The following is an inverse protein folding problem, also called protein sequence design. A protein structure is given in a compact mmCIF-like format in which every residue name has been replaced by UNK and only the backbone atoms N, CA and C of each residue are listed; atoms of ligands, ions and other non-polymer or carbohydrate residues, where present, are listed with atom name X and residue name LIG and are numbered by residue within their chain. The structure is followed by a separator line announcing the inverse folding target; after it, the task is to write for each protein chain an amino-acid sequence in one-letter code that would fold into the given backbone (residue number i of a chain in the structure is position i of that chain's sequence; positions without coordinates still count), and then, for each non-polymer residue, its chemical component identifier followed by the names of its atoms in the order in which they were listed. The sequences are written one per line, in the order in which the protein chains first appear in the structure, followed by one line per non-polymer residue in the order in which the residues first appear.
data_IF_768948103667
#
_entry.id   IF_768948103667
#
_cell.length_a   1.000
_cell.length_b   1.000
_cell.length_c   1.000
_cell.angle_alpha   90.00
_cell.angle_beta   90.00
_cell.angle_gamma   90.00
#
_symmetry.space_group_name_H-M   'P 1'
#
loop_
_entity.id
_entity.type
_entity.pdbx_description
1 polymer ?
#
# COMPACT_ATOMS: atom_id res chain seq x y z
N UNK A 1 9.96 14.38 -29.07
CA UNK A 1 11.37 13.15 -29.32
C UNK A 1 12.01 12.90 -28.04
N UNK A 2 12.92 13.32 -28.15
CA UNK A 2 13.78 13.44 -26.29
C UNK A 2 13.33 12.82 -25.32
N UNK A 3 11.99 13.54 -25.10
CA UNK A 3 11.51 13.04 -23.64
C UNK A 3 10.48 12.12 -24.04
N UNK A 4 10.12 11.47 -24.79
CA UNK A 4 8.88 10.24 -25.14
C UNK A 4 9.94 8.93 -25.06
N UNK A 5 11.30 9.75 -25.44
CA UNK A 5 12.08 8.46 -26.23
C UNK A 5 12.88 8.15 -24.81
N UNK A 6 13.04 9.23 -24.12
CA UNK A 6 13.71 8.42 -22.39
C UNK A 6 12.97 8.18 -21.73
N UNK A 7 11.31 8.55 -21.49
CA UNK A 7 10.21 7.93 -20.85
C UNK A 7 10.15 6.62 -20.98
N UNK A 8 10.29 6.06 -22.46
CA UNK A 8 10.06 4.82 -23.14
C UNK A 8 11.27 3.79 -22.45
N UNK A 9 12.77 4.73 -22.11
CA UNK A 9 13.50 3.84 -21.89
C UNK A 9 12.87 3.73 -20.26
N UNK A 10 12.65 4.58 -19.59
CA UNK A 10 12.46 4.57 -18.36
C UNK A 10 11.44 3.58 -17.91
N UNK A 11 10.28 3.34 -18.44
CA UNK A 11 9.48 2.07 -18.28
C UNK A 11 10.02 1.04 -18.82
N UNK A 12 10.54 0.72 -19.69
CA UNK A 12 11.69 -0.77 -19.72
C UNK A 12 12.35 -0.50 -18.32
N UNK A 13 13.30 -0.11 -18.07
CA UNK A 13 14.33 0.00 -16.84
C UNK A 13 13.40 -0.65 -15.89
N UNK A 14 11.97 0.49 -15.47
CA UNK A 14 11.39 0.10 -14.08
C UNK A 14 10.25 -1.33 -14.43
N UNK A 15 9.89 -2.21 -15.45
CA UNK A 15 9.40 -2.97 -15.73
C UNK A 15 10.78 -4.35 -15.52
N UNK A 16 12.14 -4.20 -16.01
CA UNK A 16 12.82 -4.52 -16.00
C UNK A 16 13.44 -4.76 -14.20
N UNK A 17 13.18 -3.78 -13.37
CA UNK A 17 13.26 -3.84 -11.74
C UNK A 17 12.21 -4.80 -11.14
N UNK A 18 11.29 -4.62 -11.40
CA UNK A 18 9.86 -5.12 -10.79
C UNK A 18 9.69 -6.43 -11.09
N UNK A 19 10.13 -6.75 -12.55
CA UNK A 19 10.61 -7.86 -13.11
C UNK A 19 11.68 -9.25 -11.72
N UNK A 20 13.04 -8.40 -12.01
CA UNK A 20 13.95 -8.99 -11.10
C UNK A 20 13.88 -9.15 -9.90
N UNK A 21 13.07 -8.59 -8.86
CA UNK A 21 12.66 -8.25 -8.02
C UNK A 21 11.58 -9.33 -7.21
N UNK A 22 10.81 -9.96 -8.76
CA UNK A 22 9.38 -11.05 -8.67
C UNK A 22 8.23 -10.24 -8.34
N UNK A 23 8.26 -8.63 -8.34
CA UNK A 23 6.92 -8.20 -8.24
C UNK A 23 5.83 -8.78 -9.11
N UNK A 24 6.12 -9.01 -10.70
CA UNK A 24 5.15 -9.19 -11.10
C UNK A 24 6.14 -11.12 -11.75
N UNK A 25 4.53 -11.76 -12.56
CA UNK A 25 5.16 -13.03 -13.19
C UNK A 25 4.63 -13.43 -14.56
N UNK A 26 4.94 -13.73 -15.57
CA UNK A 26 4.44 -14.23 -16.80
C UNK A 26 4.42 -12.92 -17.21
N UNK A 27 3.44 -11.72 -17.81
CA UNK A 27 2.32 -11.32 -18.56
C UNK A 27 2.04 -9.64 -17.32
N UNK A 28 1.97 -10.39 -16.31
CA UNK A 28 1.03 -9.10 -15.15
C UNK A 28 2.14 -7.72 -15.11
N UNK A 29 1.15 -6.88 -14.28
CA UNK A 29 1.43 -5.68 -13.81
C UNK A 29 1.37 -4.60 -15.27
N UNK A 30 1.17 -3.50 -15.00
CA UNK A 30 1.51 -2.27 -16.12
C UNK A 30 2.06 -1.02 -15.81
N UNK A 31 2.45 -0.22 -15.93
CA UNK A 31 2.95 0.93 -16.10
C UNK A 31 2.65 1.96 -17.04
N UNK A 32 2.34 2.93 -16.64
CA UNK A 32 2.16 4.20 -17.91
C UNK A 32 2.56 5.89 -17.11
N UNK A 33 3.03 6.29 -17.70
CA UNK A 33 3.12 7.85 -17.67
C UNK A 33 2.59 8.88 -18.63
N UNK A 34 2.23 9.44 -18.17
CA UNK A 34 1.90 11.28 -18.52
C UNK A 34 2.88 11.54 -19.35
N UNK A 35 2.53 12.00 -20.82
CA UNK A 35 3.63 12.40 -22.13
C UNK A 35 3.14 13.75 -22.07
N UNK A 36 1.69 14.38 -21.87
CA UNK A 36 1.30 15.98 -22.08
C UNK A 36 -0.14 15.64 -21.76
N UNK A 37 -1.11 16.92 -22.03
CA UNK A 37 -1.90 16.83 -21.25
C UNK A 37 -3.09 16.06 -22.20
N UNK A 38 -2.95 15.67 -23.18
CA UNK A 38 -4.07 14.53 -23.96
C UNK A 38 -3.60 13.23 -24.06
N UNK A 39 -2.01 12.78 -23.38
CA UNK A 39 -1.56 11.57 -23.68
C UNK A 39 -0.79 11.15 -22.79
N UNK A 40 -0.85 9.39 -22.70
CA UNK A 40 -0.46 8.71 -21.95
C UNK A 40 0.74 8.11 -22.44
N UNK A 41 1.93 7.65 -21.86
CA UNK A 41 2.58 5.96 -22.92
C UNK A 41 2.51 5.35 -22.03
N UNK A 42 2.10 3.96 -22.37
CA UNK A 42 1.84 2.63 -21.39
C UNK A 42 2.58 1.15 -22.04
N UNK A 43 2.72 0.75 -21.02
CA UNK A 43 3.10 -0.96 -21.46
C UNK A 43 2.03 -1.78 -22.18
N UNK A 44 2.43 -2.65 -23.24
CA UNK A 44 1.55 -3.25 -23.85
C UNK A 44 1.26 -4.23 -22.83
N UNK A 45 -0.44 -5.09 -23.08
CA UNK A 45 -0.88 -6.08 -23.24
C UNK A 45 0.08 -7.60 -23.66
N UNK A 46 0.25 -8.11 -22.95
CA UNK A 46 0.81 -9.59 -23.10
C UNK A 46 1.82 -9.91 -22.78
N UNK A 47 2.64 -8.31 -22.56
CA UNK A 47 4.29 -8.63 -22.65
C UNK A 47 4.84 -8.74 -21.24
N UNK A 48 5.90 -9.41 -20.87
CA UNK A 48 6.39 -9.73 -19.70
C UNK A 48 7.59 -8.35 -19.51
N UNK A 49 7.38 -7.56 -18.11
CA UNK A 49 7.39 -6.43 -17.79
C UNK A 49 9.24 -6.65 -17.78
N UNK A 50 9.95 -7.44 -17.81
CA UNK A 50 11.35 -7.93 -17.97
C UNK A 50 11.83 -7.91 -18.81
N UNK A 51 10.98 -8.43 -20.25
CA UNK A 51 11.65 -8.39 -22.00
C UNK A 51 11.27 -7.24 -22.53
N UNK A 52 10.54 -5.84 -22.30
CA UNK A 52 10.21 -5.10 -22.67
C UNK A 52 11.33 -4.46 -23.81
N UNK A 53 10.87 -3.91 -24.67
CA UNK A 53 11.60 -2.65 -25.38
C UNK A 53 11.23 -1.77 -25.31
N UNK A 54 11.71 -0.29 -26.30
CA UNK A 54 11.30 0.85 -26.27
C UNK A 54 10.16 1.32 -26.81
N UNK A 55 10.65 -0.05 -28.18
CA UNK A 55 9.57 0.36 -29.28
C UNK A 55 8.48 0.17 -29.43
N UNK A 56 8.27 -1.19 -28.28
CA UNK A 56 6.88 -1.89 -27.43
C UNK A 56 6.04 -0.78 -27.09
N UNK A 57 6.39 0.14 -26.40
CA UNK A 57 5.53 0.88 -25.72
C UNK A 57 3.90 1.63 -26.60
N UNK A 58 2.82 1.68 -25.58
CA UNK A 58 1.79 2.47 -26.66
C UNK A 58 1.36 3.46 -26.35
N UNK A 59 0.96 4.40 -27.10
CA UNK A 59 0.62 5.80 -26.73
C UNK A 59 -0.92 5.85 -26.65
N UNK A 60 -1.56 6.11 -25.90
CA UNK A 60 -3.19 6.25 -25.74
C UNK A 60 -3.57 8.23 -25.37
N UNK A 61 -5.62 8.49 -25.71
CA UNK A 61 -5.27 9.80 -25.23
C UNK A 61 -5.67 9.01 -23.73
N UNK A 62 -6.42 10.11 -23.06
CA UNK A 62 -7.33 10.27 -21.82
C UNK A 62 -8.46 9.46 -21.66
N UNK A 63 -9.15 8.84 -22.96
CA UNK A 63 -10.47 8.10 -22.99
C UNK A 63 -9.69 6.81 -23.38
N UNK A 64 -8.81 6.36 -23.46
CA UNK A 64 -7.66 5.23 -23.50
C UNK A 64 -7.91 4.51 -24.70
N UNK A 65 -8.30 5.27 -25.81
CA UNK A 65 -7.93 4.61 -27.14
C UNK A 65 -6.52 5.22 -27.85
N UNK A 66 -5.86 3.70 -28.02
CA UNK A 66 -4.77 3.68 -28.40
C UNK A 66 -4.47 4.51 -29.96
N UNK A 67 -3.25 5.55 -29.78
CA UNK A 67 -3.21 6.70 -30.54
C UNK A 67 -2.00 6.22 -31.30
N UNK A 68 -1.01 5.55 -31.13
CA UNK A 68 0.26 4.90 -31.59
C UNK A 68 0.85 3.73 -31.00
N UNK A 69 1.54 2.93 -31.71
CA UNK A 69 2.31 1.61 -31.14
C UNK A 69 1.57 0.23 -32.35
N UNK A 70 2.51 -0.97 -32.17
CA UNK A 70 2.67 -1.76 -33.02
C UNK A 70 1.44 -2.96 -32.52
N UNK A 71 1.30 -2.57 -30.95
CA UNK A 71 1.12 -3.62 -30.29
C UNK A 71 -0.53 -2.55 -29.15
N UNK A 72 -1.24 -3.75 -28.85
CA UNK A 72 -2.49 -3.13 -28.29
C UNK A 72 -2.09 -2.96 -26.42
N UNK A 73 -2.40 -1.46 -25.83
CA UNK A 73 -2.28 -1.16 -24.21
C UNK A 73 -2.48 -2.04 -22.91
N UNK A 74 -2.14 -2.05 -22.33
CA UNK A 74 -2.89 -3.04 -21.25
C UNK A 74 -4.43 -3.09 -21.01
N UNK A 75 -5.07 -4.44 -21.03
CA UNK A 75 -6.08 -4.31 -20.66
C UNK A 75 -6.80 -3.58 -19.27
N UNK A 76 -5.96 -3.43 -18.23
CA UNK A 76 -6.08 -2.65 -17.13
C UNK A 76 -5.83 -0.77 -17.02
N UNK A 77 -6.14 -0.47 -18.93
CA UNK A 77 -5.98 1.03 -19.00
C UNK A 77 -6.86 1.51 -18.16
N UNK A 78 -8.22 0.91 -17.88
CA UNK A 78 -9.18 1.90 -17.31
C UNK A 78 -8.86 2.00 -15.50
N UNK A 79 -7.96 1.37 -15.02
CA UNK A 79 -7.70 1.85 -13.61
C UNK A 79 -6.67 3.22 -13.75
N UNK A 80 -5.78 2.93 -14.46
CA UNK A 80 -4.63 3.74 -14.85
C UNK A 80 -5.43 5.18 -15.22
N UNK A 81 -6.36 5.44 -15.92
CA UNK A 81 -6.94 6.41 -16.56
C UNK A 81 -8.21 7.15 -15.09
N UNK A 82 -8.39 6.13 -14.54
CA UNK A 82 -9.17 6.69 -13.01
C UNK A 82 -8.25 7.34 -12.42
N UNK A 83 -7.01 6.68 -12.33
CA UNK A 83 -5.89 7.63 -11.23
C UNK A 83 -5.37 9.29 -12.31
N UNK A 84 -5.34 9.43 -13.40
CA UNK A 84 -5.26 10.84 -14.00
C UNK A 84 -6.28 11.73 -13.77
N UNK A 85 -7.29 10.74 -14.34
CA UNK A 85 -8.81 12.09 -13.77
C UNK A 85 -8.89 12.44 -12.50
N UNK A 86 -8.24 12.00 -11.37
CA UNK A 86 -8.91 12.17 -9.68
C UNK A 86 -7.70 13.12 -9.85
N UNK A 87 -6.43 12.94 -10.26
CA UNK A 87 -5.10 13.13 -9.78
C UNK A 87 -4.36 13.69 -10.32
N UNK A 88 -4.53 14.96 -11.20
CA UNK A 88 -4.16 15.59 -12.57
C UNK A 88 -2.90 15.75 -12.22
N UNK A 89 -2.00 16.24 -11.11
CA UNK A 89 -0.74 16.43 -10.69
C UNK A 89 0.19 15.12 -10.85
N UNK A 90 -0.32 13.90 -11.15
CA UNK A 90 0.32 12.84 -10.67
C UNK A 90 0.89 12.10 -12.61
N UNK A 91 2.06 11.93 -12.71
CA UNK A 91 2.13 11.42 -14.44
C UNK A 91 2.69 10.03 -13.80
N UNK A 92 2.66 9.24 -13.47
CA UNK A 92 3.22 8.50 -13.50
C UNK A 92 2.52 7.27 -12.48
N UNK A 93 1.78 5.64 -12.74
CA UNK A 93 1.36 4.78 -12.23
C UNK A 93 2.12 3.36 -12.64
N UNK A 94 2.07 2.62 -11.24
CA UNK A 94 2.89 1.29 -11.53
C UNK A 94 1.92 0.49 -10.39
N UNK A 95 1.21 -0.55 -11.81
CA UNK A 95 0.47 -1.78 -11.40
C UNK A 95 1.80 -2.90 -11.02
N UNK A 96 1.76 -3.63 -10.20
CA UNK A 96 2.43 -5.16 -9.75
C UNK A 96 1.42 -6.02 -8.97
N UNK A 97 2.11 -7.27 -8.59
CA UNK A 97 1.72 -8.30 -7.58
C UNK A 97 2.54 -8.51 -6.72
N UNK A 98 3.55 -7.68 -6.16
CA UNK A 98 4.19 -7.61 -5.16
C UNK A 98 3.90 -8.72 -4.00
N UNK A 99 4.75 -10.12 -3.76
CA UNK A 99 3.96 -11.21 -3.10
C UNK A 99 3.47 -11.06 -1.52
N UNK A 100 4.18 -10.40 -1.24
CA UNK A 100 3.75 -10.35 0.24
C UNK A 100 2.52 -9.44 0.51
N UNK A 101 2.74 -7.98 0.05
CA UNK A 101 1.75 -6.89 -0.17
C UNK A 101 0.54 -7.76 -0.80
N UNK A 102 0.62 -8.19 -1.81
CA UNK A 102 -0.68 -9.52 -2.28
C UNK A 102 -1.20 -9.92 -1.53
N UNK A 103 -0.22 -10.95 -0.59
CA UNK A 103 -0.77 -11.58 0.41
C UNK A 103 -2.01 -11.25 1.72
N UNK A 104 -1.43 -9.95 2.25
CA UNK A 104 -2.23 -8.66 2.73
C UNK A 104 -3.30 -8.91 2.05
N UNK A 105 -3.39 -7.90 0.91
CA UNK A 105 -4.24 -7.58 -0.03
C UNK A 105 -5.56 -9.33 -0.43
N UNK A 106 -5.20 -10.15 0.13
CA UNK A 106 -5.91 -11.47 -0.26
C UNK A 106 -6.24 -11.86 1.21
N UNK A 107 -5.76 -11.37 2.34
CA UNK A 107 -6.30 -12.29 3.72
C UNK A 107 -7.28 -10.83 3.95
N UNK A 108 -7.25 -9.78 3.47
CA UNK A 108 -8.17 -8.76 3.71
C UNK A 108 -7.83 -7.71 4.73
N UNK A 109 -6.32 -7.55 4.50
CA UNK A 109 -5.60 -7.12 6.08
C UNK A 109 -5.29 -5.83 5.36
N UNK A 110 -5.46 -4.51 5.51
CA UNK A 110 -4.55 -3.28 5.02
C UNK A 110 -3.47 -3.06 6.21
N UNK A 111 -2.59 -2.27 5.31
CA UNK A 111 -1.53 -1.66 5.79
C UNK A 111 -1.47 -0.25 6.19
N UNK A 112 -2.27 0.11 6.75
CA UNK A 112 -2.88 1.18 7.26
C UNK A 112 -2.45 1.77 8.57
N UNK A 113 -1.68 0.33 9.33
CA UNK A 113 -1.29 0.81 10.75
C UNK A 113 0.32 1.81 10.76
N UNK A 114 0.32 2.67 11.98
CA UNK A 114 1.68 3.43 11.85
C UNK A 114 2.37 2.25 12.68
N UNK A 115 3.28 1.63 11.51
CA UNK A 115 4.27 0.99 12.26
C UNK A 115 5.45 1.24 11.85
N UNK A 116 6.06 1.91 10.89
CA UNK A 116 7.47 2.56 10.65
C UNK A 116 7.01 3.97 10.36
N UNK A 117 7.88 4.55 10.85
CA UNK A 117 8.30 6.04 10.87
C UNK A 117 8.43 6.41 9.17
N UNK A 118 9.32 5.77 8.35
CA UNK A 118 9.57 6.13 6.88
C UNK A 118 8.41 5.80 6.15
N UNK A 119 7.59 4.81 6.66
CA UNK A 119 6.27 4.81 5.60
C UNK A 119 5.13 5.76 6.08
N UNK A 120 5.10 5.58 7.02
CA UNK A 120 3.93 7.10 7.46
C UNK A 120 4.25 8.50 6.99
N UNK A 121 5.64 8.87 6.89
CA UNK A 121 6.32 10.10 6.10
C UNK A 121 6.12 10.12 4.83
N UNK A 122 6.10 8.68 3.84
CA UNK A 122 6.51 8.98 3.03
C UNK A 122 5.24 8.29 1.80
N UNK A 123 4.21 7.44 2.40
CA UNK A 123 2.89 6.82 1.96
C UNK A 123 2.03 7.16 3.05
N UNK A 124 2.10 7.49 4.26
CA UNK A 124 0.74 7.64 4.88
C UNK A 124 0.44 6.14 5.25
N UNK A 125 -0.76 6.24 5.10
CA UNK A 125 -1.40 4.73 4.90
C UNK A 125 -1.25 3.73 3.68
N UNK A 126 -2.02 2.53 3.48
CA UNK A 126 -1.82 2.05 2.25
C UNK A 126 -3.40 1.03 2.65
N UNK A 127 -4.07 1.86 1.98
CA UNK A 127 -5.33 1.39 2.26
C UNK A 127 -5.83 -0.48 1.33
N UNK A 128 -6.66 -0.83 1.31
CA UNK A 128 -7.22 -2.01 0.00
C UNK A 128 -8.50 -1.75 -0.09
N UNK A 129 -8.41 -1.51 -1.75
CA UNK A 129 -9.36 -1.38 -2.63
C UNK A 129 -10.12 -2.26 -2.47
N UNK A 130 -11.58 -1.85 -2.75
CA UNK A 130 -12.69 -3.41 -2.87
C UNK A 130 -12.39 -3.89 -4.38
N UNK A 131 -12.83 -5.09 -3.97
CA UNK A 131 -12.51 -6.09 -5.37
C UNK A 131 -13.36 -5.34 -6.34
N UNK A 132 -12.75 -5.47 -7.98
CA UNK A 132 -13.16 -5.11 -8.80
C UNK A 132 -12.69 -6.09 -9.95
N UNK A 133 -13.70 -6.35 -10.75
CA UNK A 133 -12.71 -7.44 -11.87
C UNK A 133 -11.80 -6.70 -12.73
N UNK A 134 -11.07 -7.55 -12.73
CA UNK A 134 -9.35 -6.86 -13.97
C UNK A 134 -10.02 -6.47 -14.89
N UNK A 135 -9.46 -5.47 -15.58
CA UNK A 135 -9.65 -4.84 -16.82
C UNK A 135 -11.38 -4.66 -17.16
N UNK A 136 -11.71 -4.36 -16.22
CA UNK A 136 -13.42 -3.92 -16.24
C UNK A 136 -13.59 -2.40 -14.92
N UNK A 137 -14.72 -1.43 -15.90
CA UNK A 137 -14.81 -0.68 -14.66
C UNK A 137 -14.78 -0.34 -13.24
N UNK A 138 -15.32 -1.89 -12.61
CA UNK A 138 -15.72 -2.06 -11.19
C UNK A 138 -14.08 -1.86 -10.80
N UNK A 139 -13.06 -2.67 -11.35
CA UNK A 139 -11.70 -2.19 -10.78
C UNK A 139 -11.58 -0.76 -10.84
N UNK A 140 -11.60 0.58 -11.44
CA UNK A 140 -11.43 1.31 -11.90
C UNK A 140 -12.37 2.27 -10.73
N UNK A 141 -14.07 2.02 -10.39
CA UNK A 141 -14.69 2.08 -9.64
C UNK A 141 -13.85 2.20 -7.61
N UNK A 142 -13.31 0.61 -7.96
CA UNK A 142 -13.00 0.69 -6.59
C UNK A 142 -11.64 1.48 -6.24
N UNK A 143 -11.06 1.94 -7.65
CA UNK A 143 -9.17 2.88 -6.84
C UNK A 143 -9.77 3.86 -6.81
N UNK A 144 -11.11 4.85 -7.62
CA UNK A 144 -11.47 6.30 -7.35
C UNK A 144 -11.42 5.94 -6.17
N UNK A 145 -12.42 5.45 -5.10
CA UNK A 145 -12.78 5.83 -3.55
C UNK A 145 -11.34 6.70 -2.87
N UNK A 146 -10.04 5.56 -2.91
CA UNK A 146 -8.74 6.09 -2.54
C UNK A 146 -7.84 6.71 -2.74
N UNK A 147 -8.04 6.56 -4.34
CA UNK A 147 -6.63 7.22 -4.91
C UNK A 147 -6.00 9.05 -4.87
N UNK A 148 -7.89 9.69 -4.94
CA UNK A 148 -7.66 10.71 -4.24
C UNK A 148 -6.51 11.41 -3.26
N UNK A 149 -6.48 10.44 -2.30
CA UNK A 149 -5.78 11.08 -1.06
C UNK A 149 -4.05 9.64 -0.89
N UNK A 150 -4.37 8.70 -1.54
CA UNK A 150 -3.01 7.83 -0.97
C UNK A 150 -2.37 7.52 -2.60
N UNK A 151 -1.15 7.52 -2.26
CA UNK A 151 -0.37 7.15 -2.98
C UNK A 151 0.43 5.79 -3.34
N UNK A 152 -0.46 4.93 -2.60
CA UNK A 152 -0.20 3.59 -2.49
C UNK A 152 -1.69 2.69 -2.27
N UNK A 153 -1.69 2.02 -2.99
CA UNK A 153 -3.03 0.85 -2.69
C UNK A 153 -2.75 -0.99 -2.74
N UNK A 154 -3.34 -1.67 -1.96
CA UNK A 154 -3.43 -2.52 -2.05
C UNK A 154 -4.91 -3.04 -2.86
N UNK A 155 -4.56 -3.70 -3.78
CA UNK A 155 -6.59 -4.21 -4.48
C UNK A 155 -6.63 -5.74 -3.86
N UNK A 156 -7.95 -5.92 -3.49
CA UNK A 156 -8.14 -6.76 -3.04
C UNK A 156 -8.44 -8.24 -3.74
N UNK A 157 -7.60 -9.44 -3.74
CA UNK A 157 -7.21 -10.47 -4.10
C UNK A 157 -6.71 -10.44 -5.74
N UNK A 158 -5.94 -9.33 -6.00
CA UNK A 158 -5.31 -8.96 -6.77
C UNK A 158 -3.99 -8.47 -7.00
N UNK A 159 -3.43 -7.77 -6.13
CA UNK A 159 -2.01 -7.27 -5.99
C UNK A 159 -1.82 -5.46 -5.66
N UNK A 160 -1.21 -4.90 -5.97
CA UNK A 160 -0.78 -3.28 -5.72
C UNK A 160 -0.56 -2.46 -6.80
N UNK A 161 -1.19 -0.79 -6.40
CA UNK A 161 -1.15 0.13 -7.05
C UNK A 161 -0.25 1.37 -6.43
N UNK A 162 1.00 1.80 -7.05
CA UNK A 162 1.26 2.89 -6.76
C UNK A 162 1.51 3.99 -7.93
N UNK A 163 1.48 5.73 -7.26
CA UNK A 163 1.28 6.64 -7.98
C UNK A 163 2.05 7.63 -7.35
N UNK A 164 2.87 8.82 -8.41
CA UNK A 164 3.64 9.82 -8.46
C UNK A 164 3.92 10.71 -9.56
N UNK A 165 4.36 11.65 -8.91
CA UNK A 165 4.63 13.08 -10.21
C UNK A 165 5.65 12.45 -11.30
N UNK A 166 6.76 11.76 -11.05
CA UNK A 166 7.63 10.82 -11.68
C UNK A 166 7.74 9.50 -11.44
N UNK A 167 8.20 8.55 -12.68
CA UNK A 167 7.99 7.58 -12.60
C UNK A 167 8.92 6.40 -11.88
N UNK A 168 10.27 7.05 -11.28
CA UNK A 168 11.12 6.24 -10.33
C UNK A 168 10.31 6.02 -9.20
N UNK A 169 9.71 7.59 -8.90
CA UNK A 169 9.17 7.68 -7.35
C UNK A 169 8.13 6.71 -7.15
N UNK A 170 7.15 6.42 -8.71
CA UNK A 170 6.07 5.66 -8.06
C UNK A 170 6.33 4.05 -8.10
N UNK A 171 7.71 3.71 -8.73
CA UNK A 171 8.26 2.47 -8.76
C UNK A 171 9.03 2.47 -7.07
N UNK A 172 9.67 3.56 -6.46
CA UNK A 172 10.02 3.47 -5.29
C UNK A 172 8.88 2.79 -3.97
N UNK A 173 8.21 3.64 -4.48
CA UNK A 173 6.80 3.73 -3.65
C UNK A 173 6.17 1.92 -3.22
N UNK A 174 6.52 1.49 -4.86
CA UNK A 174 5.98 0.22 -4.71
C UNK A 174 6.83 -1.12 -4.16
N UNK A 175 7.89 -0.67 -3.99
CA UNK A 175 9.19 -0.85 -3.20
C UNK A 175 9.02 -0.81 -1.68
N UNK A 176 8.63 0.64 -1.20
CA UNK A 176 7.90 0.07 0.08
C UNK A 176 7.04 0.05 0.54
N UNK A 177 5.97 -0.30 -0.30
CA UNK A 177 4.81 -0.88 -0.21
C UNK A 177 4.79 -2.95 0.05
N UNK A 178 5.98 -3.20 -0.40
CA UNK A 178 6.41 -4.80 -0.28
C UNK A 178 6.99 -4.80 0.82
N UNK A 179 8.35 -3.71 1.30
CA UNK A 179 9.09 -3.94 2.17
C UNK A 179 8.17 -3.82 3.55
N UNK A 180 7.63 -2.88 3.53
CA UNK A 180 6.52 -2.63 4.36
C UNK A 180 5.43 -3.86 4.96
N UNK A 181 5.04 -4.86 4.13
CA UNK A 181 4.40 -5.67 3.82
C UNK A 181 4.99 -6.93 4.83
N UNK A 182 6.69 -7.23 3.99
CA UNK A 182 7.48 -7.96 4.73
C UNK A 182 7.62 -7.80 6.09
N UNK A 183 7.75 -6.53 6.76
CA UNK A 183 8.19 -6.22 7.93
C UNK A 183 6.92 -6.51 8.92
N UNK A 184 5.81 -6.01 8.74
CA UNK A 184 4.53 -6.08 9.35
C UNK A 184 4.39 -8.19 9.41
N UNK A 185 4.57 -8.25 8.54
CA UNK A 185 4.11 -9.98 8.21
C UNK A 185 5.22 -10.42 9.33
N UNK A 186 6.62 -9.64 9.36
CA UNK A 186 7.29 -10.51 10.57
C UNK A 186 7.21 -10.21 11.88
N UNK A 187 6.66 -9.18 11.79
CA UNK A 187 6.43 -8.43 13.32
C UNK A 187 5.25 -8.92 14.10
N UNK A 188 4.30 -9.73 12.92
CA UNK A 188 3.18 -10.53 13.28
C UNK A 188 3.51 -12.09 13.35
N UNK A 189 4.21 -12.21 13.14
CA UNK A 189 4.57 -13.78 13.28
C UNK A 189 5.75 -13.79 14.29
N UNK A 190 6.32 -12.67 15.14
CA UNK A 190 6.84 -12.59 16.41
C UNK A 190 6.16 -12.11 17.64
N UNK A 191 5.03 -11.61 16.97
CA UNK A 191 3.66 -11.55 18.29
C UNK A 191 2.55 -10.19 18.26
N UNK A 192 3.37 -9.45 17.09
CA UNK A 192 2.33 -8.22 16.55
C UNK A 192 3.03 -7.03 16.31
N UNK A 193 2.41 -6.34 16.02
CA UNK A 193 3.63 -4.95 15.38
C UNK A 193 2.98 -3.70 16.78
N UNK A 194 4.41 -3.47 17.02
CA UNK A 194 4.46 -2.33 18.01
C UNK A 194 4.17 -0.85 17.59
N UNK A 195 2.63 -0.35 17.16
CA UNK A 195 2.66 0.89 16.28
C UNK A 195 3.00 2.07 17.46
N UNK A 196 3.26 3.14 16.16
CA UNK A 196 3.68 4.65 16.94
C UNK A 196 2.42 5.29 17.51
N UNK A 197 2.36 6.04 18.11
CA UNK A 197 0.90 6.73 19.04
C UNK A 197 0.78 7.54 18.42
N UNK A 198 -0.49 8.28 18.37
CA UNK A 198 -1.22 9.69 17.58
C UNK A 198 -0.13 10.35 17.64
N UNK A 199 0.59 10.54 18.64
CA UNK A 199 1.32 11.83 18.98
C UNK A 199 2.84 11.85 18.23
N UNK A 200 3.29 10.56 18.27
CA UNK A 200 4.28 10.20 16.73
C UNK A 200 4.23 10.65 16.01
N UNK A 201 3.03 9.98 15.53
CA UNK A 201 2.40 9.96 14.26
C UNK A 201 2.37 11.58 13.71
N UNK A 202 1.56 12.21 14.53
CA UNK A 202 1.70 13.91 14.65
C UNK A 202 2.67 14.88 14.08
N UNK A 203 3.83 14.12 15.16
CA UNK A 203 5.49 14.49 15.21
C UNK A 203 5.78 14.66 13.40
N UNK A 204 5.51 13.26 13.33
CA UNK A 204 6.47 12.55 11.90
C UNK A 204 5.80 13.53 10.92
N UNK A 205 4.20 13.98 10.77
CA UNK A 205 3.45 14.54 9.73
C UNK A 205 4.71 16.13 10.05
N UNK A 206 4.29 16.84 11.13
CA UNK A 206 5.66 17.77 10.95
C UNK A 206 6.71 18.01 10.19
N UNK A 207 7.41 16.49 10.15
CA UNK A 207 9.04 16.75 9.68
C UNK A 207 8.88 16.63 8.30
N UNK A 208 7.30 16.32 7.60
CA UNK A 208 7.31 16.25 6.11
C UNK A 208 7.96 17.59 5.33
N UNK A 209 6.46 18.88 6.31
CA UNK A 209 6.98 20.03 5.88
C UNK A 209 8.56 20.35 5.67
N UNK A 210 8.93 20.00 7.05
CA UNK A 210 10.12 20.81 7.07
C UNK A 210 11.65 20.35 6.22
N UNK A 211 11.55 18.68 6.03
CA UNK A 211 12.21 18.42 4.76
C UNK A 211 11.95 18.09 3.58
N UNK A 212 10.18 19.13 3.03
CA UNK A 212 10.04 19.15 1.52
C UNK A 212 9.51 17.88 0.86
N UNK A 213 8.87 17.07 2.09
CA UNK A 213 8.99 15.36 1.33
C UNK A 213 7.29 15.62 0.77
N UNK A 214 7.20 15.16 -0.36
CA UNK A 214 6.17 15.38 -0.96
C UNK A 214 5.91 13.87 -0.60
N UNK A 215 4.47 13.87 0.10
CA UNK A 215 4.03 12.74 0.75
C UNK A 215 2.68 12.99 0.04
N UNK A 216 1.66 11.78 0.03
CA UNK A 216 0.45 12.17 -0.21
C UNK A 216 -0.67 12.63 0.60
N UNK A 217 -2.17 12.77 0.57
CA UNK A 217 -2.65 13.98 1.02
C UNK A 217 -2.62 13.52 2.69
N UNK A 218 -3.21 15.01 3.54
CA UNK A 218 -2.21 15.10 5.22
C UNK A 218 -3.37 13.56 5.73
N UNK A 219 -2.39 13.43 6.80
CA UNK A 219 -2.91 12.42 7.67
C UNK A 219 -4.05 13.13 8.54
N UNK A 220 -5.56 11.96 8.41
CA UNK A 220 -6.66 12.45 9.52
C UNK A 220 -6.84 13.06 10.89
N UNK A 221 -7.16 14.52 11.24
CA UNK A 221 -7.56 14.68 12.95
C UNK A 221 -7.96 13.06 13.59
N UNK A 222 -7.86 12.89 14.59
CA UNK A 222 -7.88 11.91 15.30
C UNK A 222 -9.45 11.84 15.47
N UNK A 223 -10.32 12.88 15.24
CA UNK A 223 -11.97 12.50 15.47
C UNK A 223 -12.61 12.73 14.25
N UNK A 224 -12.10 13.13 12.69
CA UNK A 224 -12.51 13.40 11.42
C UNK A 224 -12.84 11.74 10.89
N UNK A 225 -13.97 11.33 11.06
CA UNK A 225 -14.50 10.41 10.09
C UNK A 225 -13.63 10.88 8.51
N UNK A 226 -13.86 9.80 7.60
CA UNK A 226 -13.51 10.34 6.52
C UNK A 226 -15.02 10.71 5.58
N UNK A 227 -14.91 11.80 5.61
CA UNK A 227 -16.26 11.92 4.58
C UNK A 227 -16.93 11.52 3.22
N UNK A 228 -17.37 11.25 2.67
CA UNK A 228 -17.38 10.79 1.20
C UNK A 228 -16.37 10.84 0.01
N UNK A 229 -16.02 12.38 0.09
CA UNK A 229 -14.50 12.73 -0.57
C UNK A 229 -13.49 12.26 0.40
N UNK A 230 -12.69 11.04 0.67
CA UNK A 230 -11.37 11.03 0.73
C UNK A 230 -10.14 12.57 0.83
N UNK A 231 -10.23 12.74 1.59
CA UNK A 231 -9.57 14.40 1.62
C UNK A 231 -8.26 13.92 2.38
N UNK A 232 -7.90 13.16 3.24
CA UNK A 232 -7.36 12.82 4.33
C UNK A 232 -6.94 10.95 4.50
N UNK A 233 -5.44 11.03 4.82
CA UNK A 233 -5.23 9.47 5.19
C UNK A 233 -5.86 8.80 6.78
N UNK A 234 -6.69 8.16 7.16
CA UNK A 234 -7.06 7.38 7.93
C UNK A 234 -5.38 6.14 8.25
N UNK A 235 -5.29 6.26 9.32
CA UNK A 235 -4.03 5.25 9.67
C UNK A 235 -4.33 5.05 11.34
N UNK A 236 -3.99 4.22 11.42
CA UNK A 236 -4.68 3.35 12.85
C UNK A 236 -3.12 3.62 14.02
N UNK A 237 -3.60 4.35 14.62
CA UNK A 237 -2.63 4.51 16.17
C UNK A 237 -3.42 5.06 16.93
N UNK A 238 -3.00 3.98 18.44
CA UNK A 238 -3.13 4.58 19.41
C UNK A 238 -3.05 5.73 20.23
N UNK A 239 -4.21 6.29 21.05
CA UNK A 239 -4.48 7.74 21.62
C UNK A 239 -2.89 7.68 22.87
N UNK A 240 -2.32 6.71 23.51
CA UNK A 240 -1.53 6.63 24.33
C UNK A 240 -0.10 5.45 23.91
N UNK A 241 0.84 6.60 24.33
CA UNK A 241 2.17 5.22 23.89
C UNK A 241 2.55 3.98 24.80
N UNK A 242 1.34 4.00 25.62
CA UNK A 242 1.68 2.93 26.87
C UNK A 242 0.82 1.76 26.82
N UNK A 243 0.05 1.49 25.23
CA UNK A 243 -0.48 0.12 24.91
C UNK A 243 0.59 -0.53 23.76
N UNK A 244 1.72 -0.19 24.48
CA UNK A 244 2.50 -0.97 23.47
C UNK A 244 2.96 -2.35 23.92
N UNK A 245 2.47 -3.65 23.13
CA UNK A 245 2.08 -5.14 23.28
C UNK A 245 3.45 -6.00 23.79
N UNK A 246 4.55 -5.38 24.16
CA UNK A 246 5.73 -5.60 24.68
C UNK A 246 6.02 -5.58 26.07
N UNK A 247 5.56 -5.96 26.70
CA UNK A 247 5.76 -6.04 27.88
C UNK A 247 7.53 -5.82 28.20
N UNK A 248 8.19 -5.49 29.37
CA UNK A 248 9.69 -5.47 29.35
C UNK A 248 9.99 -6.52 30.09
N UNK A 249 10.90 -7.40 29.75
CA UNK A 249 11.00 -9.23 29.91
C UNK A 249 10.85 -9.38 31.70
N UNK A 250 10.29 -10.22 32.11
CA UNK A 250 9.61 -10.66 33.81
C UNK A 250 10.87 -10.67 34.28
N UNK A 251 10.54 -9.10 35.17
CA UNK A 251 12.32 -9.15 36.08
C UNK A 251 11.86 -8.35 37.48
N UNK A 252 10.94 -6.64 36.74
CA UNK A 252 10.31 -6.32 37.98
C UNK A 252 8.74 -6.64 38.26
N UNK A 253 8.74 -7.04 39.91
CA UNK A 253 7.63 -7.54 40.67
C UNK A 253 6.62 -6.05 40.30
N UNK A 254 5.31 -6.01 39.57
CA UNK A 254 4.70 -5.21 40.10
C UNK A 254 3.30 -6.33 39.65
N UNK A 255 2.81 -6.08 40.78
CA UNK A 255 1.26 -6.95 40.52
C UNK A 255 0.15 -5.86 40.34
N UNK A 256 -0.38 -6.03 39.13
CA UNK A 256 -1.13 -4.98 38.72
C UNK A 256 -2.56 -5.36 38.84
N UNK A 257 -3.48 -5.13 39.94
CA UNK A 257 -4.88 -5.15 40.39
C UNK A 257 -5.75 -4.70 39.19
N UNK A 258 -6.62 -5.46 38.25
CA UNK A 258 -7.08 -5.16 37.67
C UNK A 258 -8.80 -4.47 37.99
N UNK A 259 -9.35 -3.59 37.66
CA UNK A 259 -10.44 -2.91 37.62
C UNK A 259 -10.84 -3.28 35.80
N UNK A 260 -11.71 -4.37 35.89
CA UNK A 260 -12.83 -4.59 34.89
C UNK A 260 -12.54 -6.69 34.70
N UNK A 261 -14.18 -6.94 34.65
CA UNK A 261 -14.72 -8.30 35.10
C UNK A 261 -13.29 -9.61 34.52
N UNK A 262 -12.56 -9.34 33.94
CA UNK A 262 -11.60 -10.57 32.91
C UNK A 262 -10.21 -10.79 33.27
N UNK A 263 -10.92 -12.08 33.89
CA UNK A 263 -9.46 -13.30 34.74
C UNK A 263 -8.71 -13.64 33.31
N UNK A 264 -7.58 -13.23 33.29
CA UNK A 264 -6.34 -14.15 32.27
C UNK A 264 -5.44 -14.91 32.90
N UNK A 265 -5.68 -16.09 32.65
CA UNK A 265 -4.73 -17.56 32.71
C UNK A 265 -3.97 -17.31 31.86
N UNK A 266 -3.11 -17.84 32.23
CA UNK A 266 -1.45 -18.67 31.15
C UNK A 266 -1.74 -20.04 31.19
N UNK A 267 -1.70 -20.06 29.80
CA UNK A 267 -2.42 -22.01 29.58
C UNK A 267 -1.86 -22.83 31.13
N UNK A 268 -0.41 -22.67 31.70
CA UNK A 268 -0.05 -23.51 33.21
C UNK A 268 -0.69 -23.27 34.41
N UNK A 269 -1.34 -21.79 34.53
CA UNK A 269 -2.27 -21.72 34.67
C UNK A 269 -3.55 -21.65 35.01
N UNK A 270 -4.42 -21.88 34.19
CA UNK A 270 -5.76 -22.52 33.56
C UNK A 270 -5.26 -24.05 33.82
N UNK A 271 -4.62 -24.65 33.32
CA UNK A 271 -4.59 -26.55 33.64
C UNK A 271 -4.53 -26.61 35.43
N UNK A 272 -3.57 -25.78 35.71
CA UNK A 272 -3.38 -26.05 37.13
C UNK A 272 -4.41 -25.72 38.17
N UNK A 273 -5.49 -24.83 37.68
CA UNK A 273 -6.89 -24.77 38.28
C UNK A 273 -8.07 -25.80 37.86
N UNK A 274 -7.84 -26.17 36.74
CA UNK A 274 -8.53 -27.69 36.18
C UNK A 274 -8.36 -29.06 36.78
N UNK A 275 -6.61 -28.85 37.06
CA UNK A 275 -6.72 -30.19 37.63
C UNK A 275 -7.27 -29.85 39.23
N UNK A 276 -6.88 -29.03 39.70
CA UNK A 276 -7.04 -28.79 41.15
C UNK A 276 -9.28 -29.30 41.23
N UNK A 277 -9.82 -28.28 40.61
CA UNK A 277 -10.95 -28.66 40.40
C UNK A 277 -11.26 -30.01 40.37
N UNK A 278 -10.80 -30.92 39.64
CA UNK A 278 -11.38 -32.21 39.50
C UNK A 278 -11.02 -33.04 40.54
N UNK A 279 -10.24 -32.71 40.99
CA UNK A 279 -9.67 -33.64 42.42
C UNK A 279 -10.55 -33.50 43.86
N UNK A 280 -11.34 -32.00 43.54
CA UNK A 280 -12.43 -32.33 44.76
C UNK A 280 -13.48 -32.69 44.10
N UNK A 281 -13.77 -33.38 43.01
CA UNK A 281 -14.69 -33.92 42.55
C UNK A 281 -14.48 -35.91 42.69
N UNK A 282 -13.51 -36.03 43.72
CA UNK A 282 -13.46 -37.43 43.73
C UNK A 282 -13.40 -37.39 45.07
#
# INVERSE_FOLDING_TARGET
MQVEERLRADIVEVGRRVYARGFVASNDGNISVRLDDDRLLMTPTGVSKGFMTPDMMVTTDLAGRKLTGDREASSEILMHLAVYEHRPEINAVVHAHPPTATGFAVAGIPLDRAVLAEVVTTLGSIPIADYGTPSTAELAEAVRHYISAHDGLLLANHGALTVAQELFAAYYKMETVEHFARISLVARQLGGERVLSREEVNRLQSLRDRYGIAAPAPLCPPDQEAGDEVSCQAVDAPSSPDARLVTPAPGSNAVALGLDDEVRLTYRELTALIADAVNQFR
#
